data_IF_831287201360
#
_entry.id   IF_831287201360
#
_cell.length_a   1.000
_cell.length_b   1.000
_cell.length_c   1.000
_cell.angle_alpha   90.00
_cell.angle_beta   90.00
_cell.angle_gamma   90.00
#
_symmetry.space_group_name_H-M   'P 1'
#
loop_
_entity.id
_entity.type
_entity.pdbx_description
1 polymer ?
#
# COMPACT_ATOMS: atom_id res chain seq x y z
N UNK A 1 2.14 -7.98 18.40
CA UNK A 1 2.85 -7.34 16.83
C UNK A 1 2.33 -8.43 16.16
N UNK A 2 1.19 -8.21 15.29
CA UNK A 2 1.04 -8.75 14.03
C UNK A 2 1.78 -9.23 13.13
N UNK A 3 1.98 -10.51 12.16
CA UNK A 3 2.87 -10.47 11.23
C UNK A 3 2.21 -9.46 10.22
N UNK A 4 2.72 -9.66 8.96
CA UNK A 4 2.21 -8.66 7.78
C UNK A 4 2.52 -9.54 6.11
N UNK A 5 1.39 -9.77 5.74
CA UNK A 5 2.22 -10.30 4.75
C UNK A 5 1.53 -9.47 3.08
N UNK A 6 2.63 -9.09 2.42
CA UNK A 6 2.31 -8.99 1.31
C UNK A 6 2.03 -9.21 -0.17
N UNK A 7 0.29 -9.30 -0.27
CA UNK A 7 0.34 -10.39 -1.40
C UNK A 7 0.79 -9.87 -2.79
N UNK A 8 1.11 -11.07 -3.72
CA UNK A 8 2.29 -11.17 -4.68
C UNK A 8 1.84 -9.84 -5.98
N UNK A 9 0.30 -9.46 -5.95
CA UNK A 9 -0.04 -7.81 -6.66
C UNK A 9 0.81 -7.03 -6.16
N UNK A 10 0.49 -7.01 -4.43
CA UNK A 10 1.14 -5.64 -3.99
C UNK A 10 2.77 -5.81 -3.74
N UNK A 11 3.62 -6.63 -3.75
CA UNK A 11 4.71 -7.00 -3.85
C UNK A 11 5.35 -6.09 -5.66
N UNK A 12 4.54 -6.62 -6.63
CA UNK A 12 4.40 -6.07 -7.67
C UNK A 12 3.93 -4.36 -7.88
N UNK A 13 3.03 -3.83 -7.40
CA UNK A 13 2.86 -2.60 -7.20
C UNK A 13 4.15 -1.84 -6.85
N UNK A 14 4.07 -2.08 -5.36
CA UNK A 14 5.54 -1.51 -4.91
C UNK A 14 6.75 -1.40 -5.96
N UNK A 15 6.71 -2.59 -6.35
CA UNK A 15 8.63 -2.75 -7.27
C UNK A 15 8.19 -1.44 -8.73
N UNK A 16 7.04 -2.18 -9.25
CA UNK A 16 6.87 -1.19 -10.23
C UNK A 16 6.55 0.20 -9.94
N UNK A 17 6.33 0.80 -9.13
CA UNK A 17 6.41 2.22 -8.48
C UNK A 17 7.83 2.65 -8.17
N UNK A 18 8.42 1.91 -7.97
CA UNK A 18 10.17 2.07 -7.38
C UNK A 18 10.90 2.55 -8.43
N UNK A 19 10.31 1.45 -9.61
CA UNK A 19 11.29 1.64 -10.92
C UNK A 19 10.94 2.80 -11.40
N UNK A 20 9.37 3.44 -11.56
CA UNK A 20 8.72 4.69 -12.10
C UNK A 20 9.61 5.92 -11.34
N UNK A 21 9.64 5.64 -10.24
CA UNK A 21 10.73 6.80 -9.03
C UNK A 21 11.72 6.83 -9.54
N UNK A 22 12.48 5.64 -9.80
CA UNK A 22 14.38 5.60 -10.19
C UNK A 22 14.22 6.32 -11.59
N UNK A 23 13.19 5.80 -12.38
CA UNK A 23 13.06 6.67 -13.75
C UNK A 23 12.96 8.10 -13.57
N UNK A 24 11.89 8.64 -13.34
CA UNK A 24 11.64 9.94 -13.02
C UNK A 24 12.02 10.26 -12.49
N UNK A 25 12.98 10.39 -11.11
CA UNK A 25 13.06 11.36 -10.10
C UNK A 25 14.37 10.84 -9.65
N UNK A 26 15.34 9.35 -9.97
CA UNK A 26 16.52 8.95 -9.40
C UNK A 26 16.31 8.22 -8.31
N UNK A 27 17.15 7.29 -8.62
CA UNK A 27 17.68 5.81 -7.58
C UNK A 27 17.24 6.49 -6.31
N UNK A 28 18.04 7.60 -6.04
CA UNK A 28 17.43 7.92 -4.34
C UNK A 28 16.14 7.71 -4.00
N UNK A 29 15.18 8.70 -5.41
CA UNK A 29 13.71 8.83 -4.94
C UNK A 29 13.11 7.47 -4.68
N UNK A 30 13.73 6.48 -5.39
CA UNK A 30 12.67 5.13 -5.89
C UNK A 30 13.38 4.14 -4.43
N UNK A 31 14.55 4.64 -3.63
CA UNK A 31 14.53 3.70 -2.29
C UNK A 31 14.09 4.26 -1.34
N UNK A 32 13.84 5.46 -1.45
CA UNK A 32 13.27 6.53 -0.30
C UNK A 32 11.49 5.85 -0.09
N UNK A 33 11.25 5.78 -1.66
CA UNK A 33 9.84 4.91 -1.66
C UNK A 33 9.60 3.88 -1.17
N UNK A 34 10.56 2.86 -1.13
CA UNK A 34 10.09 1.49 -0.69
C UNK A 34 10.69 1.56 0.69
N UNK A 35 11.84 2.81 1.19
CA UNK A 35 11.60 3.03 2.83
C UNK A 35 10.45 3.09 3.32
N UNK A 36 9.66 4.43 3.02
CA UNK A 36 8.52 4.16 3.31
C UNK A 36 7.29 3.37 3.31
N UNK A 37 7.37 3.13 2.03
CA UNK A 37 6.36 2.03 2.31
C UNK A 37 6.77 0.63 3.04
N UNK A 38 8.07 0.79 3.08
CA UNK A 38 8.32 -0.64 4.30
C UNK A 38 8.08 -0.15 5.68
N UNK A 39 8.45 1.28 5.58
CA UNK A 39 8.04 1.52 7.30
C UNK A 39 6.37 2.05 7.81
N UNK A 40 5.98 1.96 6.73
CA UNK A 40 4.04 2.43 6.86
C UNK A 40 3.47 0.74 7.32
N UNK A 41 3.83 0.13 6.34
CA UNK A 41 4.00 -1.92 6.61
C UNK A 41 3.90 -2.34 7.88
N UNK A 42 4.91 -1.59 8.77
CA UNK A 42 5.66 -2.45 10.00
C UNK A 42 5.14 -1.51 10.72
N UNK A 43 4.56 0.29 11.12
CA UNK A 43 3.85 0.67 11.62
C UNK A 43 2.17 -0.21 11.68
N UNK A 44 1.71 -0.77 10.63
CA UNK A 44 0.41 -1.62 10.78
C UNK A 44 0.52 -2.29 11.51
N UNK A 45 2.11 -3.19 11.60
CA UNK A 45 1.69 -4.54 12.63
C UNK A 45 1.19 -4.27 14.04
N UNK A 46 1.97 -2.79 14.19
CA UNK A 46 1.41 -2.26 15.87
C UNK A 46 0.18 -1.73 16.01
N UNK A 47 -0.39 -0.97 14.85
CA UNK A 47 -1.77 -0.20 15.09
C UNK A 47 -2.47 -0.69 13.54
N UNK A 48 -3.10 -1.64 13.90
CA UNK A 48 -3.85 -2.36 12.67
C UNK A 48 -4.79 -1.81 12.04
N UNK A 49 -5.66 -0.95 13.17
CA UNK A 49 -6.80 0.20 13.14
C UNK A 49 -6.50 1.12 12.69
N UNK A 50 -5.14 1.68 12.51
CA UNK A 50 -4.73 2.80 12.41
C UNK A 50 -5.19 3.53 10.86
N UNK A 51 -5.42 2.69 9.98
CA UNK A 51 -5.80 3.34 8.45
C UNK A 51 -7.24 3.75 8.39
N UNK A 52 -7.58 4.29 7.64
CA UNK A 52 -9.16 5.01 7.16
C UNK A 52 -9.69 3.37 6.52
N UNK A 53 -10.76 3.24 6.85
CA UNK A 53 -11.93 2.22 6.46
C UNK A 53 -11.92 3.16 4.74
N UNK A 54 -11.93 2.11 4.25
CA UNK A 54 -12.03 2.26 2.07
C UNK A 54 -13.75 2.21 1.95
N UNK A 55 -14.20 3.60 1.77
CA UNK A 55 -15.33 3.64 1.20
C UNK A 55 -15.86 3.14 0.22
N UNK A 56 -15.01 3.14 -1.54
CA UNK A 56 -15.08 2.37 -2.75
C UNK A 56 -15.85 0.76 -2.70
N UNK A 57 -17.24 0.67 -2.99
CA UNK A 57 -18.01 -0.49 -2.89
C UNK A 57 -17.05 -1.36 -4.37
N UNK A 58 -16.44 -1.83 -3.71
CA UNK A 58 -15.42 -3.50 -5.27
C UNK A 58 -15.46 -4.56 -3.66
N UNK A 59 -15.30 -5.85 -4.39
CA UNK A 59 -15.05 -6.90 -3.87
C UNK A 59 -13.82 -6.61 -3.23
N UNK A 60 -12.86 -6.72 -4.14
CA UNK A 60 -11.34 -6.85 -4.13
C UNK A 60 -10.95 -6.01 -2.80
N UNK A 61 -11.57 -4.78 -2.12
CA UNK A 61 -11.50 -4.21 -1.07
C UNK A 61 -12.37 -4.45 0.07
N UNK A 62 -13.38 -5.06 -0.25
CA UNK A 62 -14.44 -5.26 1.11
C UNK A 62 -13.19 -5.60 2.39
N UNK A 63 -13.79 -5.54 3.30
CA UNK A 63 -13.06 -4.96 5.16
C UNK A 63 -11.67 -4.24 5.00
N UNK A 64 -10.96 -3.43 3.69
CA UNK A 64 -9.76 -3.15 3.58
C UNK A 64 -10.08 -1.34 4.43
N UNK A 65 -8.40 -1.50 4.86
CA UNK A 65 -8.10 0.38 6.05
C UNK A 65 -7.45 0.44 4.35
N UNK A 66 -6.59 1.63 4.48
CA UNK A 66 -5.84 1.91 4.07
C UNK A 66 -4.72 3.56 4.24
N UNK A 67 -3.50 3.70 3.84
CA UNK A 67 -2.88 4.29 4.59
C UNK A 67 -1.76 5.60 3.56
N UNK A 68 -1.90 6.48 3.64
CA UNK A 68 -0.86 6.97 2.41
C UNK A 68 0.29 6.74 2.84
N UNK A 69 1.38 6.51 1.91
CA UNK A 69 2.54 6.41 2.07
C UNK A 69 3.60 8.02 2.44
N UNK A 70 3.99 8.11 3.41
CA UNK A 70 4.77 9.36 3.85
C UNK A 70 5.10 9.90 2.84
N UNK A 71 5.42 11.40 2.18
CA UNK A 71 6.06 11.48 1.15
C UNK A 71 5.39 11.33 -0.17
N UNK A 72 4.46 10.32 -0.51
CA UNK A 72 4.38 10.28 -1.81
C UNK A 72 2.43 10.06 -1.34
N UNK A 73 1.98 10.95 -0.72
CA UNK A 73 0.94 11.11 -0.53
C UNK A 73 -0.62 11.12 -1.57
N UNK A 74 -0.33 10.52 -2.68
CA UNK A 74 -1.12 10.32 -3.71
C UNK A 74 -1.01 8.49 -3.63
N UNK A 75 -0.07 7.90 -2.95
CA UNK A 75 0.04 6.53 -3.50
C UNK A 75 -0.77 5.97 -2.13
N UNK A 76 -1.59 5.09 -1.85
CA UNK A 76 -2.16 4.24 -1.04
C UNK A 76 -1.85 2.77 -0.79
N UNK A 77 -1.58 2.16 0.20
CA UNK A 77 -1.49 1.08 0.92
C UNK A 77 -2.70 0.56 1.12
N UNK A 78 -3.42 -0.14 0.17
CA UNK A 78 -4.88 -1.02 0.80
C UNK A 78 -4.31 -2.63 1.23
N UNK A 79 -4.99 -2.43 2.89
CA UNK A 79 -4.39 -3.73 3.59
C UNK A 79 -5.75 -3.81 4.73
N UNK A 80 -5.99 -5.33 4.66
CA UNK A 80 -6.82 -5.88 5.23
C UNK A 80 -6.41 -6.36 6.70
N UNK A 81 -6.69 -5.30 8.18
CA UNK A 81 -6.57 -6.51 9.55
C UNK A 81 -7.68 -7.30 9.44
N UNK A 82 -6.49 -8.65 9.43
CA UNK A 82 -7.13 -10.01 10.27
C UNK A 82 -6.88 -9.92 11.40
N UNK A 83 -7.64 -11.36 12.44
CA UNK A 83 -7.33 -11.74 13.71
C UNK A 83 -5.82 -11.96 14.15
N UNK A 84 -5.25 -12.26 13.26
CA UNK A 84 -3.56 -13.38 13.30
C UNK A 84 -2.70 -12.47 12.06
N UNK A 85 -3.06 -11.23 11.34
CA UNK A 85 -1.96 -10.86 10.66
C UNK A 85 -2.79 -9.97 10.17
N UNK A 86 -1.78 -9.26 9.35
CA UNK A 86 -2.18 -8.00 8.13
C UNK A 86 -1.60 -8.13 7.08
N UNK A 87 -2.85 -8.35 6.35
CA UNK A 87 -2.85 -8.74 4.26
C UNK A 87 -2.74 -7.46 3.71
N UNK A 88 -1.41 -7.08 2.78
CA UNK A 88 -1.39 -5.94 2.13
C UNK A 88 -2.16 -6.77 0.99
N UNK A 89 -3.00 -5.52 0.56
CA UNK A 89 -3.89 -6.72 -0.75
C UNK A 89 -3.29 -5.80 -2.06
N UNK A 90 -3.32 -4.14 -2.09
CA UNK A 90 -2.39 -3.46 -3.05
C UNK A 90 -1.81 -2.09 -2.73
N UNK A 91 -1.08 -1.23 -3.75
CA UNK A 91 -0.18 -0.39 -3.48
C UNK A 91 -0.64 0.72 -4.78
N UNK A 92 -1.29 1.99 -4.33
CA UNK A 92 -1.61 1.86 -5.51
C UNK A 92 -1.87 3.62 -5.73
N UNK A 93 -1.60 4.50 -6.71
CA UNK A 93 -1.85 5.44 -6.91
C UNK A 93 -3.42 5.56 -6.62
N UNK A 94 -3.92 6.58 -5.77
CA UNK A 94 -5.28 7.08 -5.35
C UNK A 94 -6.58 7.40 -6.38
N UNK A 95 -5.80 8.17 -7.50
CA UNK A 95 -6.12 9.22 -8.23
C UNK A 95 -6.43 8.25 -9.56
N UNK A 96 -5.67 7.75 -10.20
CA UNK A 96 -5.06 6.93 -11.23
C UNK A 96 -4.76 6.05 -11.43
N UNK A 97 -5.17 4.57 -10.29
CA UNK A 97 -5.16 3.34 -10.67
C UNK A 97 -6.15 2.71 -9.85
N UNK A 98 -7.10 3.22 -8.82
CA UNK A 98 -8.20 2.25 -8.18
C UNK A 98 -8.92 1.52 -9.83
N UNK A 99 -9.87 2.97 -10.08
CA UNK A 99 -10.79 2.63 -11.13
C UNK A 99 -10.41 1.12 -12.07
N UNK A 100 -8.89 1.54 -12.61
CA UNK A 100 -8.52 0.77 -13.53
C UNK A 100 -7.79 -0.70 -13.25
N UNK A 101 -7.14 -0.50 -11.96
CA UNK A 101 -6.91 -1.56 -11.79
C UNK A 101 -7.96 -2.63 -11.07
N UNK A 102 -8.49 -2.30 -10.06
CA UNK A 102 -9.89 -3.00 -9.66
C UNK A 102 -11.21 -3.24 -10.60
N UNK A 103 -11.12 -2.88 -11.50
CA UNK A 103 -12.47 -3.17 -12.44
C UNK A 103 -11.72 -4.19 -13.81
#
# INVERSE_FOLDING_TARGET
MLPVFLRPAARKDQLDMAEYYDAEAGEAVGNRFIRECDAGVERLSRFPESGTIVRYKHPKLEGCRSILVPGFEKILIFYRPLPERIEIVRILHGARDIEWVLN
#
